data_IF_964504033671
#
_entry.id   IF_964504033671
#
_cell.length_a   1.000
_cell.length_b   1.000
_cell.length_c   1.000
_cell.angle_alpha   90.00
_cell.angle_beta   90.00
_cell.angle_gamma   90.00
#
_symmetry.space_group_name_H-M   'P 1'
#
loop_
_entity.id
_entity.type
_entity.pdbx_description
1 polymer ?
#
# COMPACT_ATOMS: atom_id res chain seq x y z
N UNK A 1 5.93 1.97 21.18
CA UNK A 1 5.47 1.28 20.38
C UNK A 1 5.46 2.07 19.28
N UNK A 2 6.14 1.56 17.96
CA UNK A 2 6.29 1.97 16.68
C UNK A 2 5.14 2.17 15.66
N UNK A 3 4.85 3.49 15.90
CA UNK A 3 3.48 3.69 14.69
C UNK A 3 3.41 3.42 13.25
N UNK A 4 2.75 3.07 12.62
CA UNK A 4 2.47 3.02 11.09
C UNK A 4 0.63 2.97 11.17
N UNK A 5 1.07 3.76 9.27
CA UNK A 5 -0.33 3.91 8.52
C UNK A 5 0.11 2.62 7.62
N UNK A 6 -1.10 1.92 7.47
CA UNK A 6 -1.53 1.39 6.43
C UNK A 6 -2.77 1.24 5.18
N UNK A 7 -1.80 1.55 3.93
CA UNK A 7 -2.78 1.52 2.70
C UNK A 7 -3.81 0.41 3.01
N UNK A 8 -4.64 0.69 3.00
CA UNK A 8 -6.26 -0.02 3.02
C UNK A 8 -6.97 0.03 1.83
N UNK A 9 -7.23 -0.92 1.03
CA UNK A 9 -8.20 -1.13 -0.27
C UNK A 9 -9.47 -1.99 -0.17
N UNK A 10 -9.55 -2.35 1.03
CA UNK A 10 -11.02 -3.29 1.39
C UNK A 10 -10.43 -4.85 0.65
N UNK A 11 -9.16 -4.79 0.30
CA UNK A 11 -8.86 -6.45 -0.42
C UNK A 11 -8.15 -6.94 0.75
N UNK A 12 -8.04 -8.57 0.29
CA UNK A 12 -7.54 -9.57 1.47
C UNK A 12 -6.18 -9.10 1.32
N UNK A 13 -5.21 -8.78 0.45
CA UNK A 13 -3.74 -8.23 0.77
C UNK A 13 -3.15 -7.56 1.84
N UNK A 14 -4.45 -6.27 1.81
CA UNK A 14 -4.16 -5.14 2.59
C UNK A 14 -4.74 -5.44 4.02
N UNK A 15 -6.23 -6.33 3.64
CA UNK A 15 -6.43 -6.49 5.44
C UNK A 15 -5.48 -7.32 6.28
N UNK A 16 -4.92 -8.33 5.56
CA UNK A 16 -3.99 -9.30 5.71
C UNK A 16 -2.47 -8.42 6.37
N UNK A 17 -1.95 -7.91 5.95
CA UNK A 17 -1.14 -7.19 6.20
C UNK A 17 -1.16 -6.14 6.97
N UNK A 18 -2.63 -5.38 7.57
CA UNK A 18 -2.77 -5.02 8.55
C UNK A 18 -2.55 -5.71 9.84
N UNK A 19 -3.33 -6.87 9.72
CA UNK A 19 -3.58 -7.70 10.82
C UNK A 19 -2.63 -7.94 11.72
N UNK A 20 -1.30 -8.35 10.43
CA UNK A 20 0.28 -8.83 10.29
C UNK A 20 0.55 -8.14 11.68
N UNK A 21 0.99 -6.66 10.84
CA UNK A 21 1.46 -5.49 11.84
C UNK A 21 0.64 -5.20 13.23
N UNK A 22 -0.47 -5.75 13.48
CA UNK A 22 -0.88 -5.39 14.77
C UNK A 22 -0.58 -6.56 15.52
N UNK A 23 -0.70 -7.60 15.28
CA UNK A 23 -0.21 -8.72 15.47
C UNK A 23 1.50 -8.82 16.00
N UNK A 24 2.21 -8.31 14.77
CA UNK A 24 3.77 -7.42 15.72
C UNK A 24 3.63 -6.33 16.61
N UNK A 25 2.78 -6.08 17.01
CA UNK A 25 2.81 -5.24 18.09
C UNK A 25 3.38 -3.43 17.48
N UNK A 26 2.81 -3.40 16.50
CA UNK A 26 2.83 -1.63 15.85
C UNK A 26 1.07 -1.20 16.31
N UNK A 27 1.18 0.15 16.60
CA UNK A 27 0.16 1.04 16.55
C UNK A 27 -0.36 0.75 14.90
N UNK A 28 -1.51 0.45 14.73
CA UNK A 28 -1.89 0.70 13.31
C UNK A 28 -3.15 1.61 13.00
N UNK A 29 -2.68 2.20 12.20
CA UNK A 29 -3.67 3.26 11.59
C UNK A 29 -3.70 2.69 10.51
N UNK A 30 -5.43 2.58 9.70
CA UNK A 30 -5.72 2.28 8.42
C UNK A 30 -6.36 3.36 7.43
N UNK A 31 -5.60 3.24 6.48
CA UNK A 31 -6.05 4.42 5.03
C UNK A 31 -6.31 3.89 4.18
N UNK A 32 -7.90 4.47 3.25
CA UNK A 32 -8.07 4.21 1.99
C UNK A 32 -8.04 5.46 1.63
N UNK A 33 -7.39 5.20 0.43
CA UNK A 33 -7.38 6.76 -0.69
C UNK A 33 -8.08 6.15 -2.09
N UNK A 34 -8.91 7.28 -2.08
CA UNK A 34 -10.18 7.53 -3.06
C UNK A 34 -9.83 8.01 -4.01
N UNK A 35 -9.73 7.71 -4.99
CA UNK A 35 -9.17 7.67 -6.39
C UNK A 35 -10.30 7.68 -7.09
N UNK A 36 -11.49 6.56 -7.14
CA UNK A 36 -12.23 7.01 -8.03
C UNK A 36 -13.53 7.88 -7.69
N UNK A 37 -14.39 8.21 -9.15
CA UNK A 37 -15.46 8.98 -9.65
C UNK A 37 -15.99 9.34 -7.93
N UNK A 38 -16.68 10.20 -7.84
CA UNK A 38 -17.60 10.59 -7.12
C UNK A 38 -19.30 9.78 -7.00
N UNK A 39 -19.85 9.65 -8.04
CA UNK A 39 -20.65 8.53 -8.39
C UNK A 39 -20.42 7.13 -8.32
N UNK A 40 -19.00 6.76 -8.17
CA UNK A 40 -18.94 5.54 -8.22
C UNK A 40 -19.15 4.66 -7.05
N UNK A 41 -19.27 2.90 -6.43
CA UNK A 41 -19.45 2.86 -5.39
C UNK A 41 -18.39 3.02 -4.35
N UNK A 42 -18.81 3.22 -3.33
CA UNK A 42 -17.67 3.40 -2.34
C UNK A 42 -17.51 2.22 -1.02
N UNK A 43 -17.88 0.66 -2.14
CA UNK A 43 -17.95 -0.45 -1.60
C UNK A 43 -16.71 -0.70 -0.71
N UNK A 44 -15.13 -0.56 -1.50
CA UNK A 44 -13.87 -0.87 -1.36
C UNK A 44 -13.63 0.06 -0.19
N UNK A 45 -13.97 1.18 0.23
CA UNK A 45 -14.01 2.24 1.01
C UNK A 45 -14.68 1.51 2.93
N UNK A 46 -15.85 0.98 2.37
CA UNK A 46 -17.11 0.21 3.11
C UNK A 46 -16.34 -0.86 3.60
N UNK A 47 -16.00 -1.82 3.32
CA UNK A 47 -15.34 -3.21 3.16
C UNK A 47 -13.94 -2.73 4.17
N UNK A 48 -13.04 -1.82 4.00
CA UNK A 48 -11.46 -1.15 4.28
C UNK A 48 -11.98 -1.02 5.95
N UNK A 49 -12.83 0.00 6.29
CA UNK A 49 -13.51 0.45 7.35
C UNK A 49 -13.97 -0.92 8.38
N UNK A 50 -14.65 -1.79 7.73
CA UNK A 50 -15.51 -2.92 8.26
C UNK A 50 -14.37 -3.99 8.95
N UNK A 51 -13.08 -3.89 7.83
CA UNK A 51 -11.79 -4.81 8.60
C UNK A 51 -11.18 -4.09 9.63
N UNK A 52 -11.05 -2.53 9.43
CA UNK A 52 -10.32 -1.63 10.87
C UNK A 52 -11.25 -1.98 12.17
N UNK A 53 -12.68 -1.78 11.71
CA UNK A 53 -13.03 -1.85 12.84
C UNK A 53 -13.35 -3.32 13.71
N UNK A 54 -13.24 -4.42 12.68
CA UNK A 54 -13.01 -5.68 13.07
C UNK A 54 -11.41 -6.25 13.47
N UNK A 55 -10.77 -5.24 13.45
CA UNK A 55 -9.37 -5.20 14.24
C UNK A 55 -8.86 -4.53 15.10
N UNK A 56 -10.07 -3.66 15.49
CA UNK A 56 -10.13 -2.23 16.45
C UNK A 56 -9.14 -1.57 16.02
N UNK A 57 -8.82 -1.06 15.44
CA UNK A 57 -7.94 0.10 14.62
C UNK A 57 -8.48 1.36 14.30
N UNK A 58 -8.12 2.77 14.50
CA UNK A 58 -8.75 3.73 13.52
C UNK A 58 -8.22 3.86 12.08
N UNK A 59 -9.07 4.06 11.63
CA UNK A 59 -9.43 4.20 9.64
C UNK A 59 -9.45 5.55 9.38
N UNK A 60 -8.94 6.14 8.03
CA UNK A 60 -9.15 7.52 7.81
C UNK A 60 -9.38 6.98 5.92
N UNK A 61 -9.96 7.62 5.14
CA UNK A 61 -9.96 8.15 3.94
C UNK A 61 -9.57 9.64 3.48
N UNK A 62 -8.78 9.57 2.51
CA UNK A 62 -8.14 10.78 2.09
C UNK A 62 -8.85 10.47 0.30
N UNK A 63 -9.24 11.69 0.17
CA UNK A 63 -9.56 12.19 -0.78
C UNK A 63 -8.23 12.60 -2.03
N UNK A 64 -8.02 11.62 -3.20
CA UNK A 64 -6.80 11.71 -3.93
C UNK A 64 -7.24 11.92 -5.22
N UNK A 65 -8.66 12.39 -5.42
CA UNK A 65 -9.04 12.02 -7.00
C UNK A 65 -8.58 12.77 -7.94
N UNK A 66 -8.89 14.46 -7.48
CA UNK A 66 -7.88 15.07 -8.16
C UNK A 66 -6.49 14.90 -8.81
N UNK A 67 -5.58 14.75 -7.54
CA UNK A 67 -4.22 14.53 -7.48
C UNK A 67 -4.27 12.89 -9.08
N UNK A 68 -5.03 12.10 -8.43
CA UNK A 68 -4.97 10.86 -9.35
C UNK A 68 -5.32 11.08 -11.11
N UNK A 69 -6.22 12.21 -11.40
CA UNK A 69 -6.59 12.54 -12.56
C UNK A 69 -5.33 13.23 -12.90
N UNK A 70 -5.02 14.13 -12.76
CA UNK A 70 -3.70 14.98 -12.76
C UNK A 70 -2.60 14.49 -12.99
N UNK A 71 -2.04 13.42 -11.93
CA UNK A 71 -0.88 12.88 -12.04
C UNK A 71 -0.87 11.00 -13.11
N UNK A 72 -1.95 10.60 -12.90
CA UNK A 72 -2.04 9.23 -13.70
C UNK A 72 -2.64 9.33 -15.41
N UNK A 73 -4.35 10.08 -14.90
CA UNK A 73 -5.54 9.59 -16.27
C UNK A 73 -4.63 10.86 -17.00
N UNK A 74 -4.31 11.99 -16.95
CA UNK A 74 -3.99 13.01 -18.07
C UNK A 74 -2.19 12.88 -18.81
N UNK A 75 -1.40 11.77 -17.77
CA UNK A 75 -0.66 11.69 -18.48
C UNK A 75 -0.82 10.03 -19.23
N UNK A 76 -1.10 9.24 -18.60
CA UNK A 76 -1.82 8.17 -19.70
C UNK A 76 -2.65 8.41 -21.03
N UNK A 77 -3.11 9.83 -20.92
CA UNK A 77 -4.01 10.22 -22.23
C UNK A 77 -2.90 10.69 -22.67
N UNK A 78 -2.20 11.76 -22.39
CA UNK A 78 -0.79 12.58 -23.11
C UNK A 78 0.27 11.34 -23.40
N UNK A 79 0.56 10.64 -22.63
CA UNK A 79 1.83 8.75 -23.58
C UNK A 79 0.63 8.40 -24.59
N UNK A 80 -0.51 8.03 -24.49
CA UNK A 80 -1.13 7.25 -25.45
C UNK A 80 -1.18 7.93 -26.79
N UNK A 81 -1.74 9.46 -26.73
CA UNK A 81 -1.52 10.43 -27.88
C UNK A 81 -0.21 10.58 -28.33
N UNK A 82 0.63 9.86 -27.96
CA UNK A 82 2.43 10.02 -28.48
C UNK A 82 2.68 8.88 -29.08
N UNK A 83 1.53 7.46 -29.34
CA UNK A 83 2.54 6.20 -29.60
C UNK A 83 2.96 5.64 -28.47
N UNK A 84 2.83 5.82 -27.29
CA UNK A 84 4.01 5.29 -26.23
C UNK A 84 2.73 4.81 -25.48
N UNK A 85 3.05 3.59 -24.51
CA UNK A 85 2.39 2.41 -23.86
C UNK A 85 2.84 2.89 -22.55
N UNK A 86 2.14 3.74 -21.35
CA UNK A 86 2.67 4.15 -20.51
C UNK A 86 2.72 3.24 -19.26
N UNK A 87 2.64 3.00 -17.72
CA UNK A 87 2.57 2.32 -16.83
C UNK A 87 1.67 2.97 -15.76
N UNK A 88 -0.18 2.86 -15.59
CA UNK A 88 -0.42 4.09 -14.92
C UNK A 88 -0.41 3.50 -13.12
N UNK A 89 0.15 2.20 -13.10
CA UNK A 89 -0.08 1.70 -11.44
C UNK A 89 1.27 2.20 -11.27
N UNK A 90 2.28 2.40 -11.76
CA UNK A 90 3.45 2.94 -11.32
C UNK A 90 3.41 4.32 -10.57
N UNK A 91 2.78 5.34 -11.59
CA UNK A 91 2.52 6.24 -11.65
C UNK A 91 1.67 6.44 -10.25
N UNK A 92 0.87 5.82 -10.60
CA UNK A 92 -0.31 5.57 -9.24
C UNK A 92 0.52 5.80 -7.93
N UNK A 93 1.19 3.91 -7.88
CA UNK A 93 1.91 4.38 -6.92
C UNK A 93 2.82 5.36 -6.07
N UNK A 94 3.53 5.74 -7.01
CA UNK A 94 4.58 6.80 -6.85
C UNK A 94 3.89 8.30 -6.57
N UNK A 95 3.20 8.88 -7.14
CA UNK A 95 2.38 10.62 -6.85
C UNK A 95 0.99 10.34 -6.31
N UNK A 96 0.59 9.40 -6.13
CA UNK A 96 -0.85 8.95 -5.32
C UNK A 96 -0.80 8.34 -4.02
N UNK A 97 0.00 7.01 -4.22
CA UNK A 97 -0.54 6.20 -2.62
C UNK A 97 0.42 6.28 -2.05
N UNK A 98 1.77 6.59 -2.19
CA UNK A 98 2.61 6.42 -1.26
C UNK A 98 2.85 8.15 -0.79
N UNK A 99 2.95 9.01 -1.73
CA UNK A 99 2.79 10.55 -1.24
C UNK A 99 1.41 10.48 -0.40
N UNK A 100 0.48 9.95 -0.52
CA UNK A 100 -0.18 10.19 0.51
C UNK A 100 0.13 9.33 1.68
N UNK A 101 0.46 8.18 1.69
CA UNK A 101 0.55 7.47 2.96
C UNK A 101 1.76 8.83 3.36
N UNK A 102 3.11 8.71 2.87
CA UNK A 102 3.93 9.10 3.43
C UNK A 102 3.29 10.73 4.27
N UNK A 103 2.55 11.48 3.67
CA UNK A 103 2.06 12.85 4.12
C UNK A 103 1.26 12.83 5.59
N UNK A 104 0.29 11.22 5.42
CA UNK A 104 -0.35 10.99 6.58
C UNK A 104 0.21 10.75 7.67
N UNK A 105 1.44 9.55 7.43
CA UNK A 105 2.06 9.47 8.50
C UNK A 105 3.14 10.92 9.45
N UNK A 106 3.11 11.42 8.40
CA UNK A 106 4.11 13.01 9.26
C UNK A 106 2.96 13.37 9.84
N UNK A 107 1.73 13.51 9.49
CA UNK A 107 0.55 14.39 10.02
C UNK A 107 0.34 13.39 11.48
N UNK A 108 0.75 12.31 11.25
CA UNK A 108 0.18 10.97 12.34
C UNK A 108 1.56 10.75 13.71
N UNK A 109 2.27 11.56 13.02
CA UNK A 109 3.87 10.92 14.11
C UNK A 109 4.27 9.60 13.76
N UNK A 110 3.56 8.98 12.49
CA UNK A 110 3.91 7.67 12.44
C UNK A 110 5.64 7.37 11.76
N UNK A 111 6.21 6.34 12.34
CA UNK A 111 7.32 6.19 12.15
C UNK A 111 7.77 5.86 10.59
N UNK A 112 6.41 4.83 10.10
CA UNK A 112 5.96 3.84 9.18
C UNK A 112 5.00 3.81 8.42
N UNK A 113 4.96 3.29 7.09
CA UNK A 113 3.54 3.44 6.48
C UNK A 113 3.75 1.95 5.62
N UNK A 114 3.18 1.40 5.51
CA UNK A 114 2.77 0.04 5.15
C UNK A 114 1.93 -0.49 3.96
N UNK A 115 1.66 -1.46 3.51
CA UNK A 115 1.14 -2.14 2.09
C UNK A 115 0.84 -3.25 2.05
N UNK A 116 0.09 -4.04 1.15
CA UNK A 116 -0.13 -4.97 0.97
C UNK A 116 0.75 -5.39 -0.31
N UNK A 117 1.68 -5.10 -0.80
CA UNK A 117 2.16 -5.42 -1.89
C UNK A 117 3.67 -6.19 -1.64
N UNK A 118 3.31 -7.60 -2.74
CA UNK A 118 4.57 -8.40 -2.65
C UNK A 118 5.62 -8.09 -3.64
N UNK A 119 6.55 -7.27 -2.60
CA UNK A 119 7.83 -6.88 -2.86
C UNK A 119 8.90 -6.93 -1.44
N UNK A 120 10.20 -6.78 -1.07
CA UNK A 120 10.72 -7.36 -0.18
C UNK A 120 11.71 -5.74 -0.12
N UNK A 121 11.87 -5.20 0.81
CA UNK A 121 12.95 -4.10 1.39
C UNK A 121 13.63 -4.84 2.36
N UNK A 122 15.19 -5.00 2.13
CA UNK A 122 15.67 -5.65 2.37
C UNK A 122 16.91 -5.01 3.20
N UNK A 123 17.21 -4.57 4.18
CA UNK A 123 19.02 -3.55 5.23
C UNK A 123 20.07 -4.56 4.31
N UNK A 124 21.19 -4.23 3.92
CA UNK A 124 22.31 -4.85 3.37
C UNK A 124 23.22 -4.65 4.30
N UNK A 125 23.47 -5.78 5.27
CA UNK A 125 24.74 -5.50 5.96
C UNK A 125 25.24 -4.85 7.19
N UNK A 126 26.41 -4.24 7.10
CA UNK A 126 27.16 -3.14 7.76
C UNK A 126 26.94 -1.93 6.81
N UNK A 127 26.62 -1.79 5.80
CA UNK A 127 26.72 -0.86 5.03
C UNK A 127 25.58 0.35 4.73
N UNK A 128 24.24 -0.27 5.36
CA UNK A 128 23.06 0.34 5.69
C UNK A 128 22.72 0.89 4.58
N UNK A 129 22.64 -0.04 3.43
CA UNK A 129 21.91 0.12 2.21
C UNK A 129 20.58 -0.70 2.48
N UNK A 130 19.74 -0.18 1.33
CA UNK A 130 18.31 -0.69 1.39
C UNK A 130 18.13 -1.30 -0.25
N UNK A 131 17.33 -2.20 -0.05
CA UNK A 131 17.14 -2.71 -1.77
C UNK A 131 16.02 -3.40 -1.50
N UNK A 132 15.20 -3.06 -3.00
CA UNK A 132 13.83 -3.43 -3.45
C UNK A 132 14.32 -4.78 -3.87
N UNK A 133 13.85 -6.44 -3.37
CA UNK A 133 13.65 -7.22 -4.05
C UNK A 133 12.41 -7.79 -4.28
N UNK A 134 12.16 -9.15 -5.52
CA UNK A 134 11.27 -9.27 -5.62
C UNK A 134 10.50 -10.16 -4.70
N UNK A 135 9.19 -9.71 -4.43
CA UNK A 135 8.41 -10.65 -3.55
C UNK A 135 9.09 -12.39 -3.83
N UNK A 136 8.45 -13.07 -2.76
CA UNK A 136 8.63 -14.75 -2.52
C UNK A 136 7.90 -15.57 -3.55
N UNK A 137 6.89 -14.66 -3.65
CA UNK A 137 5.80 -15.84 -4.50
C UNK A 137 5.96 -14.90 -6.01
N UNK A 138 6.43 -15.90 -7.03
CA UNK A 138 7.02 -15.36 -8.36
C UNK A 138 6.17 -14.71 -9.21
N UNK A 139 4.77 -15.29 -9.03
CA UNK A 139 3.50 -15.53 -9.93
C UNK A 139 2.68 -13.79 -8.89
N UNK A 140 3.08 -13.43 -8.31
CA UNK A 140 2.88 -12.35 -7.37
C UNK A 140 3.38 -10.92 -7.32
N UNK A 141 4.63 -11.55 -7.80
CA UNK A 141 6.03 -10.07 -7.27
C UNK A 141 5.23 -8.63 -8.36
N UNK A 142 5.67 -7.68 -7.12
CA UNK A 142 5.04 -6.69 -7.61
C UNK A 142 6.30 -5.29 -7.35
N UNK A 143 7.45 -5.94 -7.63
CA UNK A 143 8.84 -4.88 -7.19
C UNK A 143 9.02 -3.73 -8.63
N UNK A 144 8.32 -4.38 -9.13
CA UNK A 144 8.44 -3.45 -11.04
C UNK A 144 7.71 -2.05 -10.73
N UNK A 145 6.65 -2.34 -9.90
CA UNK A 145 5.43 -1.00 -9.67
C UNK A 145 6.10 -0.40 -8.67
N UNK A 146 7.33 -0.61 -7.78
CA UNK A 146 8.01 0.28 -6.85
C UNK A 146 9.51 0.75 -6.74
N UNK A 147 9.90 0.44 -8.25
CA UNK A 147 11.72 1.01 -8.72
C UNK A 147 11.64 2.03 -8.54
N UNK A 148 10.95 3.14 -8.16
CA UNK A 148 11.18 4.68 -7.79
C UNK A 148 11.43 4.66 -6.09
N UNK A 149 11.60 3.58 -5.41
CA UNK A 149 11.57 3.89 -4.45
C UNK A 149 13.04 4.04 -4.31
N UNK A 150 13.21 5.42 -3.47
CA UNK A 150 14.31 5.53 -3.10
C UNK A 150 14.93 5.28 -1.21
N UNK A 151 15.91 5.99 -1.16
CA UNK A 151 16.97 5.19 0.44
C UNK A 151 15.63 5.53 1.20
N UNK A 152 15.48 7.09 1.32
CA UNK A 152 14.57 7.67 2.79
C UNK A 152 13.25 6.90 2.57
N UNK A 153 12.44 6.81 1.54
CA UNK A 153 11.25 5.61 1.28
C UNK A 153 11.26 4.23 1.91
N UNK A 154 12.52 3.87 1.45
CA UNK A 154 12.82 2.28 1.74
C UNK A 154 12.83 2.39 3.43
N UNK A 155 13.39 3.01 4.06
CA UNK A 155 13.31 3.03 5.61
C UNK A 155 12.25 2.99 6.13
N UNK A 156 11.36 3.68 5.72
CA UNK A 156 10.05 3.99 6.36
C UNK A 156 8.98 3.15 6.03
N UNK A 157 9.03 2.18 4.61
CA UNK A 157 7.97 1.63 3.90
C UNK A 157 8.38 0.13 4.78
N UNK A 158 7.06 -0.80 4.70
CA UNK A 158 7.06 -2.04 5.01
C UNK A 158 6.07 -3.01 4.30
N UNK A 159 6.86 -4.36 4.11
CA UNK A 159 5.86 -4.58 2.92
C UNK A 159 5.57 -5.82 3.52
N UNK A 160 4.90 -6.34 4.93
CA UNK A 160 4.53 -7.66 5.43
C UNK A 160 4.16 -8.71 4.30
N UNK A 161 3.82 -8.85 3.36
CA UNK A 161 3.58 -9.73 2.37
C UNK A 161 4.46 -9.93 1.73
N UNK A 162 5.96 -9.31 1.83
CA UNK A 162 6.81 -9.72 1.03
C UNK A 162 7.86 -11.12 0.48
N UNK A 163 7.55 -11.78 1.74
CA UNK A 163 8.05 -12.80 2.28
C UNK A 163 6.51 -14.59 1.69
N UNK A 164 5.93 -14.06 1.59
CA UNK A 164 4.75 -14.71 1.72
C UNK A 164 4.22 -15.12 0.56
N UNK A 165 3.09 -16.40 0.32
CA UNK A 165 2.81 -16.75 -1.16
C UNK A 165 1.37 -16.30 -0.31
N UNK A 166 0.47 -15.93 -2.02
CA UNK A 166 -0.71 -15.57 -2.02
C UNK A 166 -1.86 -16.56 -1.18
N UNK A 167 -1.43 -18.26 -1.54
CA UNK A 167 -2.64 -19.11 -1.06
C UNK A 167 -2.00 -19.00 0.88
N UNK A 168 -1.59 -18.39 1.38
CA UNK A 168 -1.08 -18.35 2.66
C UNK A 168 -1.37 -17.42 3.30
N UNK A 169 -1.53 -16.45 2.63
CA UNK A 169 -1.69 -14.93 3.11
C UNK A 169 -3.87 -15.00 2.97
N UNK A 170 -4.06 -15.88 1.86
CA UNK A 170 -5.67 -15.83 1.74
C UNK A 170 -6.13 -16.99 2.97
N UNK A 171 -5.26 -17.98 3.28
CA UNK A 171 -5.72 -18.89 5.02
C UNK A 171 -5.89 -18.20 5.34
N UNK A 172 -4.79 -17.24 6.07
CA UNK A 172 -4.90 -16.08 7.16
C UNK A 172 -6.22 -15.41 6.99
N UNK A 173 -6.36 -14.77 5.80
CA UNK A 173 -7.66 -13.88 5.72
C UNK A 173 -8.70 -14.88 6.31
N UNK A 174 -8.74 -16.00 5.86
CA UNK A 174 -10.32 -16.77 6.41
C UNK A 174 -10.21 -17.69 7.27
N UNK A 175 -9.31 -17.85 8.27
CA UNK A 175 -8.72 -17.80 9.69
C UNK A 175 -9.57 -16.29 10.67
N UNK A 176 -8.85 -15.29 9.97
CA UNK A 176 -9.40 -13.83 10.56
C UNK A 176 -10.72 -13.38 10.33
N UNK A 177 -11.15 -14.14 9.73
CA UNK A 177 -12.57 -14.15 8.69
C UNK A 177 -12.53 -12.90 8.13
N UNK A 178 -11.21 -12.35 7.53
CA UNK A 178 -11.13 -10.79 6.69
C UNK A 178 -11.23 -10.85 5.22
N UNK A 179 -11.74 -12.06 4.54
CA UNK A 179 -12.60 -12.37 3.65
C UNK A 179 -13.96 -13.09 3.38
#
# INVERSE_FOLDING_TARGET
>A
MSKVVVGMSGGVDSSVATALLKEQGYEVVGMTIRVKPADDSNDDIRVAQSVADKLGIAHHTVDCRDLFVRKVVDHFCSEYSRGRTPNPCVRCNEYVKFDALLKKALEMDAEFVATGHYARIERLGKSGRYQLKKGSDGGKDQSYFLYFFQRDIMERVLLPLGKMKKEDVRKIARSLGLA
#
